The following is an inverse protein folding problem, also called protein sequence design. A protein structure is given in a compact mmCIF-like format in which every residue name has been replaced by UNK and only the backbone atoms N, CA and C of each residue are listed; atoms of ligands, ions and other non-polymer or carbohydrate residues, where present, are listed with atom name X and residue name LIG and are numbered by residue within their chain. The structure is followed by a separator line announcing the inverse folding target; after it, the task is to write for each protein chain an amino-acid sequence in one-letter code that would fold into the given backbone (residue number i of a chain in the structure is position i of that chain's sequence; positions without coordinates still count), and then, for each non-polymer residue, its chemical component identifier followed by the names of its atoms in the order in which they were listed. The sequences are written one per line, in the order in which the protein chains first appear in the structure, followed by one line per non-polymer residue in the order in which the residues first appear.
data_IF_789520457670
#
_entry.id   IF_789520457670
#
_cell.length_a   1.000
_cell.length_b   1.000
_cell.length_c   1.000
_cell.angle_alpha   90.00
_cell.angle_beta   90.00
_cell.angle_gamma   90.00
#
_symmetry.space_group_name_H-M   'P 1'
#
loop_
_entity.id
_entity.type
_entity.pdbx_description
1 polymer ?
#
# COMPACT_ATOMS: atom_id res chain seq x y z
N UNK A 1 2.77 -6.18 27.81
CA UNK A 1 3.34 -7.21 27.69
C UNK A 1 3.14 -7.44 26.14
N UNK A 2 4.25 -6.78 24.98
CA UNK A 2 4.49 -6.96 23.26
C UNK A 2 4.47 -8.68 23.29
N UNK A 3 4.24 -8.70 22.47
CA UNK A 3 4.37 -10.31 22.55
C UNK A 3 4.55 -9.99 20.54
N UNK A 4 5.78 -9.72 20.45
CA UNK A 4 6.90 -9.70 19.41
C UNK A 4 6.51 -10.60 18.47
N UNK A 5 6.18 -12.25 18.99
CA UNK A 5 5.86 -13.08 18.44
C UNK A 5 4.59 -13.82 18.36
N UNK A 6 3.31 -12.83 18.10
CA UNK A 6 1.95 -13.44 17.59
C UNK A 6 1.86 -14.18 16.71
N UNK A 7 1.47 -15.40 16.71
CA UNK A 7 1.77 -16.05 15.05
C UNK A 7 1.03 -15.13 13.91
N UNK A 8 -0.10 -14.56 13.92
CA UNK A 8 -0.83 -14.20 13.07
C UNK A 8 -0.43 -13.06 12.93
N UNK A 9 -0.04 -12.14 13.65
CA UNK A 9 1.07 -10.84 13.09
C UNK A 9 2.11 -11.45 12.14
N UNK A 10 2.84 -12.42 12.67
CA UNK A 10 3.69 -13.01 11.45
C UNK A 10 3.79 -13.18 10.48
N UNK A 11 2.66 -13.95 10.65
CA UNK A 11 2.03 -14.56 9.32
C UNK A 11 1.51 -13.42 8.39
N UNK A 12 0.30 -12.35 8.78
CA UNK A 12 0.49 -11.30 7.69
C UNK A 12 1.63 -10.43 7.67
N UNK A 13 2.52 -10.53 8.26
CA UNK A 13 3.62 -9.60 7.65
C UNK A 13 4.47 -10.22 6.65
N UNK A 14 4.46 -12.00 6.62
CA UNK A 14 4.64 -12.78 5.42
C UNK A 14 4.07 -12.67 3.98
N UNK A 15 2.74 -12.75 4.76
CA UNK A 15 1.74 -12.61 3.35
C UNK A 15 1.86 -11.37 2.61
N UNK A 16 2.10 -9.93 3.48
CA UNK A 16 2.32 -9.03 2.82
C UNK A 16 3.82 -8.69 2.29
N UNK A 17 4.97 -9.37 3.07
CA UNK A 17 6.06 -9.57 2.00
C UNK A 17 6.24 -10.19 0.71
N UNK A 18 5.48 -11.31 0.97
CA UNK A 18 4.96 -11.81 -0.71
C UNK A 18 4.48 -11.08 -1.47
N UNK A 19 3.53 -10.77 -1.09
CA UNK A 19 2.87 -9.82 -2.10
C UNK A 19 3.57 -8.79 -2.81
N UNK A 20 4.20 -7.99 -1.77
CA UNK A 20 5.42 -6.68 -2.64
C UNK A 20 6.27 -7.62 -3.13
N UNK A 21 6.72 -8.72 -3.01
CA UNK A 21 7.55 -9.35 -3.88
C UNK A 21 6.91 -9.67 -5.42
N UNK A 22 6.15 -10.18 -5.17
CA UNK A 22 5.39 -10.67 -6.49
C UNK A 22 5.16 -9.17 -7.34
N UNK A 23 4.45 -7.89 -7.10
CA UNK A 23 4.84 -6.66 -7.77
C UNK A 23 5.89 -6.65 -7.84
N UNK A 24 6.91 -6.17 -7.45
CA UNK A 24 8.29 -6.82 -7.67
C UNK A 24 8.41 -7.09 -9.15
N UNK A 25 8.61 -8.15 -8.93
CA UNK A 25 8.86 -9.24 -9.86
C UNK A 25 8.52 -9.18 -11.11
N UNK A 26 6.40 -8.95 -11.33
CA UNK A 26 5.87 -8.70 -12.33
C UNK A 26 6.16 -7.35 -12.80
N UNK A 27 6.86 -6.03 -11.69
CA UNK A 27 6.99 -5.28 -12.65
C UNK A 27 8.33 -4.81 -13.26
N UNK A 28 8.88 -5.77 -12.73
CA UNK A 28 10.60 -6.07 -13.46
C UNK A 28 10.23 -6.86 -14.96
N UNK A 29 9.03 -7.90 -15.08
CA UNK A 29 8.81 -8.15 -16.08
C UNK A 29 8.10 -7.38 -17.30
N UNK A 30 7.22 -6.61 -17.10
CA UNK A 30 6.77 -5.59 -17.95
C UNK A 30 7.07 -5.16 -19.33
N UNK A 31 6.43 -5.68 -20.40
CA UNK A 31 6.73 -4.59 -21.42
C UNK A 31 6.40 -3.50 -21.16
N UNK A 32 6.88 -2.54 -21.85
CA UNK A 32 6.40 -0.98 -22.72
C UNK A 32 4.99 -0.61 -22.82
N UNK A 33 4.70 -1.88 -23.49
CA UNK A 33 3.08 -1.92 -24.17
C UNK A 33 2.15 -2.49 -23.15
N UNK A 34 2.51 -3.60 -22.22
CA UNK A 34 2.12 -4.23 -21.09
C UNK A 34 1.57 -2.85 -20.02
N UNK A 35 2.20 -1.94 -19.67
CA UNK A 35 2.80 -0.81 -18.59
C UNK A 35 1.67 0.15 -19.05
N UNK A 36 1.27 0.40 -20.54
CA UNK A 36 -0.18 1.07 -20.58
C UNK A 36 -1.07 0.51 -20.88
N UNK A 37 -0.97 -0.58 -20.99
CA UNK A 37 -2.43 -1.65 -21.06
C UNK A 37 -3.56 -1.14 -19.96
N UNK A 38 -4.37 -1.35 -20.69
CA UNK A 38 -5.77 -0.86 -19.07
C UNK A 38 -5.93 -2.02 -18.33
N UNK A 39 -6.35 -2.07 -17.25
CA UNK A 39 -6.47 -2.99 -16.21
C UNK A 39 -8.10 -3.29 -15.64
N UNK A 40 -8.22 -3.85 -14.93
CA UNK A 40 -9.39 -4.02 -14.75
C UNK A 40 -10.14 -3.02 -13.89
N UNK A 41 -9.49 -2.18 -13.58
CA UNK A 41 -10.09 -0.77 -12.93
C UNK A 41 -10.07 0.18 -13.87
N UNK A 42 -11.66 0.81 -14.28
CA UNK A 42 -12.05 1.74 -15.05
C UNK A 42 -11.23 3.34 -15.33
N UNK A 43 -10.63 3.40 -16.42
CA UNK A 43 -10.13 4.87 -16.53
C UNK A 43 -8.19 4.47 -15.87
N UNK A 44 -7.82 2.95 -15.68
CA UNK A 44 -6.86 3.16 -15.33
C UNK A 44 -5.99 2.23 -15.89
N UNK A 45 -4.57 2.70 -16.40
CA UNK A 45 -3.90 1.43 -17.18
C UNK A 45 -2.58 0.55 -15.81
N UNK A 46 -1.77 -0.40 -15.96
CA UNK A 46 -1.08 -0.76 -15.33
C UNK A 46 -0.09 0.23 -14.84
N UNK A 47 0.40 0.94 -14.95
CA UNK A 47 1.31 2.08 -14.73
C UNK A 47 0.28 3.10 -13.44
N UNK A 48 -0.64 3.17 -13.44
CA UNK A 48 -1.44 3.88 -12.91
C UNK A 48 -1.56 2.77 -11.51
N UNK A 49 -2.11 1.93 -11.63
CA UNK A 49 -2.10 0.31 -10.74
C UNK A 49 -0.60 0.64 -9.53
N UNK A 50 0.68 0.55 -10.29
CA UNK A 50 1.53 0.93 -9.74
C UNK A 50 2.12 1.68 -8.95
N UNK A 51 1.64 2.81 -9.97
CA UNK A 51 1.62 4.41 -8.98
C UNK A 51 0.70 4.14 -7.30
N UNK A 52 -0.05 4.15 -7.51
CA UNK A 52 -1.40 3.90 -6.23
C UNK A 52 -1.10 3.42 -5.59
N UNK A 53 -0.37 1.90 -5.82
CA UNK A 53 -0.74 0.69 -4.93
C UNK A 53 1.00 1.03 -3.89
N UNK A 54 2.30 1.96 -4.91
CA UNK A 54 3.22 1.92 -4.44
C UNK A 54 3.18 3.19 -3.53
N UNK A 55 2.22 3.50 -3.37
CA UNK A 55 2.06 5.18 -2.68
C UNK A 55 2.18 4.39 -1.41
N UNK A 56 1.66 3.37 -0.82
CA UNK A 56 1.26 2.59 0.83
C UNK A 56 3.10 2.75 1.26
N UNK A 57 3.90 1.85 0.06
CA UNK A 57 5.48 2.17 0.53
C UNK A 57 5.82 3.12 1.21
N UNK A 58 5.79 4.20 -0.11
CA UNK A 58 6.37 5.91 0.52
C UNK A 58 5.51 6.20 1.71
N UNK A 59 4.31 6.14 1.91
CA UNK A 59 3.50 6.10 2.82
C UNK A 59 4.32 5.97 4.18
N UNK A 60 4.49 4.48 4.01
CA UNK A 60 4.78 3.73 5.22
C UNK A 60 6.12 3.59 5.57
N UNK A 61 6.69 4.27 4.61
CA UNK A 61 8.24 4.53 4.79
C UNK A 61 8.60 6.11 5.41
N UNK A 62 7.70 7.05 5.97
CA UNK A 62 8.08 8.44 6.13
C UNK A 62 7.76 8.09 7.65
N UNK A 63 8.32 9.08 8.25
CA UNK A 63 7.95 8.86 9.91
C UNK A 63 6.46 9.54 10.06
N UNK A 64 6.30 8.57 11.37
CA UNK A 64 4.60 8.69 11.27
C UNK A 64 4.24 10.30 11.84
N UNK A 65 3.40 10.74 11.61
CA UNK A 65 2.79 12.10 11.46
C UNK A 65 2.62 11.87 13.17
N UNK A 66 2.95 12.69 14.08
CA UNK A 66 2.44 12.85 15.02
C UNK A 66 1.16 12.16 15.59
N UNK A 67 1.25 10.86 16.27
CA UNK A 67 -0.17 10.24 16.15
C UNK A 67 -1.16 11.10 16.60
N UNK A 68 -2.06 11.60 16.17
CA UNK A 68 -3.41 12.13 16.10
C UNK A 68 -3.75 11.17 17.58
N UNK A 69 -4.19 12.07 18.46
CA UNK A 69 -4.34 11.60 19.63
C UNK A 69 -6.23 10.89 19.71
N UNK A 70 -5.91 9.73 19.73
CA UNK A 70 -6.83 8.91 18.97
C UNK A 70 -6.99 8.30 20.53
N UNK A 71 -8.56 9.37 21.11
CA UNK A 71 -9.08 9.21 22.30
C UNK A 71 -10.46 8.30 21.92
N UNK A 72 -10.14 7.41 20.85
CA UNK A 72 -11.41 6.60 20.84
C UNK A 72 -11.17 5.07 21.29
N UNK A 73 -12.45 4.55 21.43
CA UNK A 73 -12.62 2.71 21.33
C UNK A 73 -11.58 2.42 20.51
N UNK A 74 -10.65 1.18 20.74
CA UNK A 74 -10.26 0.24 19.88
C UNK A 74 -11.16 -0.34 19.08
N UNK A 75 -11.15 -0.15 17.87
CA UNK A 75 -11.91 -0.30 16.25
C UNK A 75 -10.96 -1.86 15.84
N UNK A 76 -11.50 -2.77 15.59
CA UNK A 76 -11.04 -4.05 15.24
C UNK A 76 -10.84 -3.53 13.32
N UNK A 77 -9.57 -4.36 12.93
CA UNK A 77 -9.64 -4.24 11.34
C UNK A 77 -11.10 -4.32 10.73
N UNK A 78 -12.22 -5.30 10.99
CA UNK A 78 -13.30 -5.54 10.16
C UNK A 78 -13.98 -3.98 10.29
N UNK A 79 -14.22 -3.08 11.20
CA UNK A 79 -14.86 -2.11 12.14
C UNK A 79 -14.37 -1.03 10.86
N UNK A 80 -13.12 -1.19 10.83
CA UNK A 80 -12.45 -0.07 10.31
C UNK A 80 -12.90 -0.20 8.73
N UNK A 81 -12.12 -0.96 8.11
CA UNK A 81 -12.67 -1.28 6.73
C UNK A 81 -13.85 -1.33 6.10
N UNK A 82 -15.34 -1.82 7.02
CA UNK A 82 -16.45 -1.17 6.24
C UNK A 82 -16.36 0.20 6.37
N UNK A 83 -16.52 0.74 7.69
CA UNK A 83 -16.36 2.11 7.67
C UNK A 83 -16.04 2.69 6.31
N UNK A 84 -14.19 2.31 6.36
CA UNK A 84 -13.55 2.72 5.20
C UNK A 84 -14.38 3.06 3.79
N UNK A 85 -15.18 1.54 3.45
CA UNK A 85 -15.67 1.11 2.44
C UNK A 85 -17.36 1.78 2.16
N UNK A 86 -17.93 2.24 3.09
CA UNK A 86 -19.08 2.59 3.04
C UNK A 86 -19.57 3.36 2.49
N UNK A 87 -21.01 3.71 2.03
CA UNK A 87 -21.42 4.49 0.94
C UNK A 87 -21.26 6.01 1.61
N UNK A 88 -20.21 7.26 1.12
CA UNK A 88 -19.78 8.15 1.63
C UNK A 88 -18.56 7.93 2.29
N UNK A 89 -17.86 6.98 2.59
CA UNK A 89 -17.25 7.00 3.46
C UNK A 89 -15.74 7.18 2.88
N UNK A 90 -14.68 6.99 3.46
CA UNK A 90 -13.40 7.56 2.73
C UNK A 90 -12.74 7.11 1.34
N UNK A 91 -13.20 5.97 0.99
CA UNK A 91 -12.74 4.92 -0.09
C UNK A 91 -13.96 6.19 -1.07
N UNK A 92 -14.75 6.16 -0.84
CA UNK A 92 -15.54 6.52 -2.12
C UNK A 92 -15.48 8.35 -2.24
N UNK A 93 -14.92 9.22 -1.19
CA UNK A 93 -15.36 10.76 -1.07
C UNK A 93 -13.84 10.46 -1.63
N UNK A 94 -12.80 10.15 -1.39
CA UNK A 94 -11.49 10.18 -1.55
C UNK A 94 -11.11 9.79 -3.05
N UNK A 95 -12.05 9.07 -3.75
CA UNK A 95 -11.28 8.51 -5.08
C UNK A 95 -11.38 9.27 -6.29
N UNK A 96 -11.78 10.74 -6.21
CA UNK A 96 -11.55 11.28 -7.63
C UNK A 96 -10.13 11.77 -6.88
N UNK A 97 -9.29 12.18 -5.89
CA UNK A 97 -8.27 12.92 -5.53
C UNK A 97 -7.01 11.68 -5.81
N UNK A 98 -7.40 10.52 -5.55
CA UNK A 98 -6.45 9.54 -5.50
C UNK A 98 -6.65 8.81 -6.69
N UNK A 99 -7.66 8.81 -7.92
CA UNK A 99 -7.08 8.68 -9.27
C UNK A 99 -6.27 9.87 -9.47
N UNK A 100 -6.69 11.41 -9.68
CA UNK A 100 -5.52 11.78 -10.23
C UNK A 100 -3.97 12.15 -9.77
N UNK A 101 -3.96 11.48 -8.37
CA UNK A 101 -2.71 11.61 -7.68
C UNK A 101 -2.11 10.10 -8.45
N UNK A 102 -2.77 9.14 -8.81
CA UNK A 102 -2.42 7.98 -9.60
C UNK A 102 -1.62 8.39 -10.89
N UNK A 103 -2.67 9.24 -11.61
CA UNK A 103 -1.86 9.72 -13.09
C UNK A 103 -0.77 10.83 -13.07
N UNK A 104 -0.78 11.29 -12.09
CA UNK A 104 -0.13 12.57 -12.06
C UNK A 104 1.64 11.41 -11.95
N UNK A 105 1.42 10.37 -10.58
CA UNK A 105 2.42 9.56 -10.36
C UNK A 105 3.15 9.29 -11.73
N UNK A 106 2.21 8.39 -12.07
CA UNK A 106 2.17 7.62 -13.24
C UNK A 106 3.07 8.76 -14.62
N UNK A 107 2.62 9.98 -14.89
CA UNK A 107 3.28 10.33 -16.23
C UNK A 107 4.89 11.23 -15.50
N UNK A 108 4.78 11.48 -14.00
CA UNK A 108 5.99 11.71 -13.05
C UNK A 108 7.03 11.18 -13.33
N UNK A 109 6.94 9.68 -12.76
CA UNK A 109 8.10 8.25 -13.08
C UNK A 109 8.03 7.69 -14.01
N UNK A 110 8.78 6.84 -14.07
CA UNK A 110 9.39 5.66 -15.24
C UNK A 110 8.74 4.38 -14.54
N UNK A 111 7.40 3.80 -15.38
CA UNK A 111 7.41 2.32 -14.52
C UNK A 111 8.53 1.47 -14.00
N UNK A 112 9.44 1.48 -14.53
CA UNK A 112 10.93 0.58 -13.57
C UNK A 112 10.74 1.48 -11.98
N UNK A 113 10.45 2.68 -11.95
CA UNK A 113 10.94 3.33 -10.55
C UNK A 113 9.61 2.95 -9.89
N UNK A 114 8.65 3.09 -10.40
CA UNK A 114 7.51 2.78 -9.47
C UNK A 114 7.23 1.32 -8.94
N UNK A 115 7.95 0.47 -9.77
CA UNK A 115 8.01 -0.95 -9.33
C UNK A 115 9.14 -1.76 -8.59
N UNK A 116 10.31 -0.58 -8.63
CA UNK A 116 11.43 -0.36 -7.73
C UNK A 116 11.14 -0.27 -6.30
N UNK A 117 10.24 0.89 -5.86
CA UNK A 117 9.51 1.07 -4.88
C UNK A 117 9.34 0.17 -4.34
N UNK A 118 8.82 -1.35 -4.37
CA UNK A 118 8.51 -2.51 -3.69
C UNK A 118 9.85 -3.16 -3.64
N UNK A 119 10.92 -3.42 -4.53
CA UNK A 119 12.01 -3.79 -4.12
C UNK A 119 12.93 -3.32 -3.20
N UNK A 120 13.19 -1.91 -3.53
CA UNK A 120 13.98 -0.43 -2.28
C UNK A 120 13.24 -0.93 -0.74
N UNK A 121 11.64 0.13 -0.99
CA UNK A 121 11.05 -0.23 0.40
C UNK A 121 10.47 -1.10 1.79
N UNK A 122 9.94 -2.37 0.02
CA UNK A 122 9.39 -3.91 0.85
C UNK A 122 10.04 -4.17 2.13
N UNK A 123 11.24 -4.69 1.82
CA UNK A 123 12.04 -5.04 2.68
C UNK A 123 12.23 -4.51 3.77
N UNK A 124 12.31 -2.92 3.97
CA UNK A 124 12.87 -2.14 4.69
C UNK A 124 11.58 -2.12 6.03
N UNK A 125 10.51 -1.70 5.49
CA UNK A 125 9.72 -1.53 6.07
C UNK A 125 8.78 -2.91 6.85
N UNK A 126 9.06 -3.89 5.85
CA UNK A 126 8.68 -5.41 6.51
C UNK A 126 9.63 -5.68 7.60
N UNK A 127 11.23 -5.37 8.01
CA UNK A 127 11.61 -5.31 8.92
C UNK A 127 11.51 -4.82 10.02
N UNK A 128 11.06 -3.14 9.60
CA UNK A 128 10.30 -2.13 10.96
C UNK A 128 9.11 -2.80 11.69
N UNK A 129 8.20 -3.24 11.19
CA UNK A 129 6.82 -3.87 11.44
C UNK A 129 7.16 -5.05 12.16
N UNK A 130 8.27 -6.16 12.08
CA UNK A 130 8.72 -7.28 12.42
C UNK A 130 9.07 -7.02 14.02
N UNK A 131 10.28 -5.40 13.99
CA UNK A 131 10.58 -5.26 15.47
C UNK A 131 9.70 -4.56 16.21
N UNK A 132 8.87 -3.81 15.41
CA UNK A 132 8.15 -3.18 16.23
C UNK A 132 7.02 -3.94 17.08
N UNK A 133 6.32 -4.93 15.91
CA UNK A 133 5.50 -5.91 16.95
C UNK A 133 3.90 -5.33 16.53
N UNK A 134 2.61 -6.13 17.19
CA UNK A 134 1.80 -5.84 17.13
C UNK A 134 1.17 -4.22 18.04
N UNK A 135 0.73 -3.29 17.00
CA UNK A 135 0.36 -2.23 18.07
C UNK A 135 -0.69 -2.37 18.84
N UNK A 136 -1.08 -2.61 20.13
CA UNK A 136 -2.31 -2.86 21.14
C UNK A 136 -3.21 -1.15 20.20
#
# INVERSE_FOLDING_TARGET
MFVADDPLYLHRLDALEQTWQVWSQLGGSLSETQWSAASRCPGWDVACLYAHHSQFLLALSAPPPHAPDVSGQPQSAVQVLRAFNAPGGVASTAAPAVADQAAREATQHKPAELAERFTGLGPVIIRRLRTAGPTS
#
